data_IF_519209872204
#
_entry.id   IF_519209872204
#
_cell.length_a   1.000
_cell.length_b   1.000
_cell.length_c   1.000
_cell.angle_alpha   90.00
_cell.angle_beta   90.00
_cell.angle_gamma   90.00
#
_symmetry.space_group_name_H-M   'P 1'
#
loop_
_entity.id
_entity.type
_entity.pdbx_description
1 polymer ?
#
# COMPACT_ATOMS: atom_id res chain seq x y z
N UNK A 1 3.30 21.32 -11.11
CA UNK A 1 4.87 21.69 -10.96
C UNK A 1 5.06 22.63 -12.08
N UNK A 2 5.48 24.05 -12.09
CA UNK A 2 5.65 25.06 -13.22
C UNK A 2 6.54 24.68 -13.86
N UNK A 3 6.33 25.36 -15.38
CA UNK A 3 7.54 25.37 -16.32
C UNK A 3 9.19 25.60 -15.72
N UNK A 4 9.00 26.28 -14.69
CA UNK A 4 10.46 26.80 -14.48
C UNK A 4 10.95 26.16 -13.28
N UNK A 5 10.55 25.09 -12.28
CA UNK A 5 10.50 23.86 -11.68
C UNK A 5 10.89 22.49 -12.79
N UNK A 6 10.04 22.20 -13.78
CA UNK A 6 10.60 21.53 -14.64
C UNK A 6 12.04 22.04 -15.15
N UNK A 7 11.78 23.19 -15.84
CA UNK A 7 13.76 23.16 -16.59
C UNK A 7 14.57 23.35 -15.26
N UNK A 8 14.52 23.81 -14.29
CA UNK A 8 15.48 23.23 -13.09
C UNK A 8 15.52 21.85 -13.00
N UNK A 9 14.67 21.27 -12.70
CA UNK A 9 15.33 19.58 -12.61
C UNK A 9 15.83 19.28 -13.83
N UNK A 10 15.51 19.78 -14.96
CA UNK A 10 15.46 19.34 -16.28
C UNK A 10 17.07 19.49 -16.38
N UNK A 11 17.41 20.89 -16.15
CA UNK A 11 18.65 21.11 -16.62
C UNK A 11 20.12 20.97 -15.32
N UNK A 12 19.34 20.41 -13.86
CA UNK A 12 19.88 19.28 -13.32
C UNK A 12 21.27 18.27 -13.36
N UNK A 13 22.70 18.63 -12.69
CA UNK A 13 23.34 17.31 -13.19
C UNK A 13 23.18 15.71 -13.51
N UNK A 14 22.08 15.54 -12.57
CA UNK A 14 21.47 14.34 -12.21
C UNK A 14 20.63 14.10 -13.62
N UNK A 15 20.37 14.88 -14.04
CA UNK A 15 19.61 14.80 -15.60
C UNK A 15 20.46 14.93 -16.72
N UNK A 16 21.42 14.73 -16.84
CA UNK A 16 22.44 14.78 -17.90
C UNK A 16 22.14 13.77 -19.07
N UNK A 17 22.22 12.42 -18.70
CA UNK A 17 21.93 11.42 -19.97
C UNK A 17 20.45 11.86 -19.77
N UNK A 18 19.61 12.36 -19.70
CA UNK A 18 17.79 12.86 -19.96
C UNK A 18 17.99 13.94 -20.67
N UNK A 19 18.98 15.11 -20.90
CA UNK A 19 19.17 15.62 -22.14
C UNK A 19 19.72 15.84 -22.80
N UNK A 20 20.63 14.72 -22.87
CA UNK A 20 21.43 14.11 -23.95
C UNK A 20 20.82 13.22 -25.19
N UNK A 21 19.37 13.00 -24.15
CA UNK A 21 18.53 11.97 -24.80
C UNK A 21 17.58 12.23 -25.46
N UNK A 22 16.76 13.44 -24.84
CA UNK A 22 15.47 14.05 -25.04
C UNK A 22 15.68 15.67 -25.40
N UNK A 23 15.20 16.13 -26.41
CA UNK A 23 14.56 17.65 -26.83
C UNK A 23 13.95 18.13 -25.43
N UNK A 24 13.90 19.23 -24.93
CA UNK A 24 13.70 19.44 -23.43
C UNK A 24 11.64 19.58 -23.44
N UNK A 25 11.27 20.30 -25.47
CA UNK A 25 9.67 20.22 -24.91
C UNK A 25 9.15 19.06 -25.17
N UNK A 26 9.90 18.04 -25.43
CA UNK A 26 9.44 16.42 -25.33
C UNK A 26 9.51 15.93 -24.24
N UNK A 27 10.28 16.23 -23.36
CA UNK A 27 10.80 15.62 -22.17
C UNK A 27 9.68 16.56 -21.18
N UNK A 28 9.42 17.21 -21.35
CA UNK A 28 8.36 18.17 -20.43
C UNK A 28 6.69 17.40 -20.58
N UNK A 29 6.70 17.19 -22.13
CA UNK A 29 4.86 16.71 -22.57
C UNK A 29 4.99 15.60 -22.13
N UNK A 30 6.06 14.79 -22.10
CA UNK A 30 5.86 13.53 -21.78
C UNK A 30 5.99 13.75 -19.72
N UNK A 31 6.50 14.09 -19.60
CA UNK A 31 6.47 14.47 -17.85
C UNK A 31 4.75 14.81 -17.34
N UNK A 32 4.48 15.37 -17.93
CA UNK A 32 2.81 16.73 -17.92
C UNK A 32 2.23 14.64 -18.01
N UNK A 33 1.89 14.52 -18.85
CA UNK A 33 0.90 13.34 -19.38
C UNK A 33 1.38 12.22 -18.25
N UNK A 34 2.30 11.60 -18.06
CA UNK A 34 2.72 10.88 -17.22
C UNK A 34 2.19 11.19 -16.17
N UNK A 35 2.75 12.71 -15.44
CA UNK A 35 2.12 13.18 -14.07
C UNK A 35 0.66 13.10 -14.00
N UNK A 36 -0.05 13.54 -14.84
CA UNK A 36 -1.73 13.65 -14.91
C UNK A 36 -2.55 12.37 -15.07
N UNK A 37 -1.55 11.15 -15.99
CA UNK A 37 -2.31 10.05 -15.30
C UNK A 37 -2.00 9.10 -14.40
N UNK A 38 -0.74 9.16 -13.62
CA UNK A 38 -0.45 8.51 -12.34
C UNK A 38 -1.36 9.57 -11.00
N UNK A 39 -1.45 10.46 -11.47
CA UNK A 39 -2.66 11.92 -10.11
C UNK A 39 -4.26 11.36 -10.31
N UNK A 40 -4.70 10.99 -11.62
CA UNK A 40 -6.29 10.61 -11.81
C UNK A 40 -5.89 9.09 -11.35
N UNK A 41 -4.88 8.10 -11.57
CA UNK A 41 -5.22 7.03 -10.65
C UNK A 41 -5.00 7.06 -9.06
N UNK A 42 -4.31 8.25 -8.31
CA UNK A 42 -3.91 7.95 -7.29
C UNK A 42 -4.81 8.75 -6.66
N UNK A 43 -5.88 10.03 -7.73
CA UNK A 43 -7.26 10.42 -6.72
C UNK A 43 -7.93 8.96 -6.34
N UNK A 44 -8.45 8.38 -7.78
CA UNK A 44 -9.21 7.09 -7.44
C UNK A 44 -8.90 6.04 -6.58
N UNK A 45 -7.63 5.55 -6.36
CA UNK A 45 -7.29 5.30 -5.25
C UNK A 45 -7.83 5.90 -3.77
N UNK A 46 -7.13 6.81 -4.03
CA UNK A 46 -7.33 7.90 -2.71
C UNK A 46 -9.01 7.66 -2.13
N UNK A 47 -10.09 7.52 -3.18
CA UNK A 47 -11.22 7.69 -2.72
C UNK A 47 -11.58 6.04 -2.82
N UNK A 48 -11.26 5.05 -3.27
CA UNK A 48 -11.64 3.82 -2.70
C UNK A 48 -10.62 3.68 -1.42
N UNK A 49 -9.80 3.97 -0.98
CA UNK A 49 -9.07 3.95 0.06
C UNK A 49 -9.60 4.56 1.17
N UNK A 50 -10.79 6.14 1.13
CA UNK A 50 -11.38 6.50 1.81
C UNK A 50 -12.51 5.82 2.03
N UNK A 51 -12.98 5.21 1.33
CA UNK A 51 -14.31 4.06 1.69
C UNK A 51 -13.66 2.68 2.15
N UNK A 52 -13.02 2.05 2.33
CA UNK A 52 -12.34 1.35 3.03
C UNK A 52 -11.82 1.63 4.21
N UNK A 53 -11.55 2.61 4.64
CA UNK A 53 -11.20 3.76 5.92
C UNK A 53 -12.75 3.58 6.56
N UNK A 54 -13.41 4.38 5.86
CA UNK A 54 -14.87 4.73 5.88
C UNK A 54 -16.01 2.58 6.57
N UNK A 55 -15.73 2.05 5.90
CA UNK A 55 -16.16 0.53 6.14
C UNK A 55 -15.56 -0.06 7.38
N UNK A 56 -13.84 -0.01 7.38
CA UNK A 56 -13.53 -0.41 8.51
C UNK A 56 -13.41 0.27 9.77
N UNK A 57 -13.96 1.47 9.92
CA UNK A 57 -14.10 2.29 10.98
C UNK A 57 -15.79 1.45 11.22
N UNK A 58 -16.52 1.18 10.51
CA UNK A 58 -17.54 0.66 10.91
C UNK A 58 -17.74 -1.24 11.72
N UNK A 59 -16.72 -1.42 10.68
CA UNK A 59 -16.51 -3.02 11.15
C UNK A 59 -15.74 -2.93 12.38
N UNK A 60 -15.10 -2.22 12.88
CA UNK A 60 -14.45 -1.65 13.93
C UNK A 60 -15.46 -1.93 14.95
N UNK A 61 -16.78 -1.65 14.48
CA UNK A 61 -18.14 -1.28 15.50
C UNK A 61 -17.23 -0.90 17.16
N UNK A 62 -17.95 -0.02 18.04
CA UNK A 62 -16.59 0.07 19.22
C UNK A 62 -17.27 -0.88 20.14
N UNK A 63 -16.24 -1.81 20.43
CA UNK A 63 -16.30 -2.97 21.53
C UNK A 63 -16.47 -2.03 22.11
N UNK A 64 -17.09 -2.51 23.13
CA UNK A 64 -17.80 -1.79 24.28
C UNK A 64 -16.84 -1.81 25.82
N UNK A 65 -15.28 -1.68 25.51
CA UNK A 65 -13.86 -1.84 26.33
C UNK A 65 -14.34 -1.42 27.69
N UNK A 66 -14.73 -0.27 27.50
CA UNK A 66 -15.25 0.36 29.47
C UNK A 66 -16.54 -0.50 30.10
N UNK A 67 -17.30 -1.45 28.98
CA UNK A 67 -18.67 -2.14 30.08
C UNK A 67 -17.62 -3.47 30.08
N UNK A 68 -16.78 -4.10 29.21
CA UNK A 68 -16.30 -5.69 29.23
C UNK A 68 -15.23 -5.30 30.61
N UNK A 69 -14.53 -3.94 30.91
CA UNK A 69 -13.94 -4.13 32.10
C UNK A 69 -14.49 -3.68 33.33
N UNK A 70 -15.38 -3.25 33.05
CA UNK A 70 -16.54 -3.05 34.52
C UNK A 70 -17.01 -4.44 34.96
N UNK A 71 -17.44 -5.01 33.41
CA UNK A 71 -18.33 -6.37 33.80
C UNK A 71 -17.18 -7.37 34.25
N UNK A 72 -15.89 -7.18 34.09
CA UNK A 72 -14.95 -7.87 34.82
C UNK A 72 -14.63 -7.82 36.27
N UNK A 73 -15.09 -6.40 36.59
CA UNK A 73 -14.87 -6.23 38.04
C UNK A 73 -15.90 -6.58 38.86
N UNK A 74 -17.37 -6.67 38.44
CA UNK A 74 -18.26 -6.92 38.78
C UNK A 74 -18.27 -8.22 38.61
N UNK A 75 -17.57 -9.15 38.04
CA UNK A 75 -17.91 -10.55 38.19
C UNK A 75 -16.71 -10.99 39.45
N UNK A 76 -15.64 -10.41 39.61
CA UNK A 76 -14.78 -10.64 40.55
C UNK A 76 -15.49 -9.76 42.38
N UNK A 77 -16.20 -9.48 41.91
CA UNK A 77 -16.96 -8.74 43.24
C UNK A 77 -17.80 -9.69 43.52
N UNK A 78 -18.47 -10.17 42.50
CA UNK A 78 -20.00 -11.29 42.88
C UNK A 78 -18.90 -12.63 43.93
N UNK A 79 -17.99 -12.81 42.88
CA UNK A 79 -17.05 -13.99 43.88
C UNK A 79 -17.30 -13.65 45.40
N UNK A 80 -17.00 -12.86 45.43
CA UNK A 80 -16.53 -12.08 47.38
C UNK A 80 -17.81 -11.93 48.07
N UNK A 81 -19.13 -11.66 47.49
CA UNK A 81 -20.43 -11.87 48.01
C UNK A 81 -20.94 -12.90 48.68
N UNK A 82 -20.77 -13.67 49.89
CA UNK A 82 -21.65 -14.86 50.39
C UNK A 82 -22.82 -15.20 49.77
N UNK A 83 -22.94 -15.63 48.41
CA UNK A 83 -24.12 -16.45 48.22
C UNK A 83 -24.29 -17.92 48.57
N UNK A 84 -25.44 -18.46 48.98
CA UNK A 84 -25.67 -19.69 49.55
C UNK A 84 -26.43 -20.32 48.24
N UNK A 85 -25.94 -21.34 47.53
CA UNK A 85 -27.13 -21.77 47.01
C UNK A 85 -26.63 -23.44 47.51
N UNK A 86 -27.02 -24.65 47.23
CA UNK A 86 -26.60 -26.04 47.54
C UNK A 86 -25.49 -26.40 47.47
N UNK A 87 -25.21 -26.00 46.62
CA UNK A 87 -23.98 -26.42 46.33
C UNK A 87 -22.45 -25.34 47.24
N UNK A 88 -23.21 -24.89 47.83
CA UNK A 88 -21.77 -23.82 48.80
C UNK A 88 -21.98 -22.26 47.77
N UNK A 89 -20.82 -21.95 48.15
CA UNK A 89 -20.56 -20.21 47.30
C UNK A 89 -20.47 -20.50 46.23
N UNK A 90 -21.00 -19.42 45.62
CA UNK A 90 -21.05 -18.53 44.22
C UNK A 90 -19.59 -19.76 43.39
N UNK A 91 -18.48 -19.16 44.03
CA UNK A 91 -17.31 -19.76 43.56
C UNK A 91 -16.76 -21.37 43.30
N UNK A 92 -17.97 -22.08 44.36
CA UNK A 92 -17.70 -23.43 43.68
C UNK A 92 -18.54 -24.03 42.88
N UNK A 93 -19.59 -23.17 42.26
CA UNK A 93 -20.90 -23.14 40.75
C UNK A 93 -19.93 -23.65 39.80
N UNK A 94 -20.37 -24.85 39.26
CA UNK A 94 -19.91 -24.69 37.73
C UNK A 94 -20.62 -24.23 36.87
N UNK A 95 -22.05 -23.73 37.09
CA UNK A 95 -22.12 -22.54 36.03
C UNK A 95 -21.96 -21.31 36.02
N UNK A 96 -21.74 -21.08 36.69
CA UNK A 96 -20.26 -19.57 37.39
C UNK A 96 -19.19 -19.94 36.86
N UNK A 97 -18.32 -20.62 37.26
CA UNK A 97 -17.16 -21.08 36.75
C UNK A 97 -16.92 -21.03 35.39
N UNK A 98 -17.68 -21.99 34.46
CA UNK A 98 -18.33 -21.73 32.67
C UNK A 98 -18.16 -20.70 32.28
N UNK A 99 -19.08 -19.49 33.04
CA UNK A 99 -19.86 -18.49 32.86
C UNK A 99 -18.54 -17.23 32.62
N UNK A 100 -17.59 -17.32 33.89
CA UNK A 100 -16.56 -16.49 34.01
C UNK A 100 -15.15 -16.82 33.21
N UNK A 101 -15.33 -18.16 32.76
CA UNK A 101 -13.98 -18.20 31.92
C UNK A 101 -14.50 -18.16 30.37
N UNK A 102 -16.00 -18.53 29.83
CA UNK A 102 -16.33 -17.91 28.47
C UNK A 102 -16.16 -16.72 28.72
N UNK A 103 -16.56 -15.56 29.88
CA UNK A 103 -16.59 -14.39 29.62
C UNK A 103 -15.48 -13.57 28.98
N UNK A 104 -14.44 -14.51 30.26
CA UNK A 104 -13.03 -14.16 29.71
C UNK A 104 -12.49 -14.23 28.56
N UNK A 105 -12.51 -15.62 28.03
CA UNK A 105 -12.11 -15.95 26.77
C UNK A 105 -12.90 -14.08 25.95
N UNK A 106 -14.20 -14.23 25.66
CA UNK A 106 -14.56 -13.36 24.87
C UNK A 106 -13.32 -11.66 25.22
N UNK A 107 -13.74 -11.30 26.66
CA UNK A 107 -12.84 -10.55 26.81
C UNK A 107 -11.73 -10.16 26.57
N UNK A 108 -10.70 -11.52 26.29
CA UNK A 108 -9.46 -11.33 25.93
C UNK A 108 -9.35 -11.42 24.00
N UNK A 109 -10.21 -12.03 23.72
CA UNK A 109 -10.68 -11.77 21.99
C UNK A 109 -10.89 -10.19 21.93
N UNK A 110 -11.74 -9.72 22.41
CA UNK A 110 -12.42 -8.15 21.93
C UNK A 110 -10.80 -7.87 22.20
N UNK A 111 -10.13 -7.78 23.45
CA UNK A 111 -9.07 -6.54 23.77
C UNK A 111 -8.07 -7.06 22.70
N UNK A 112 -7.28 -8.26 22.46
CA UNK A 112 -6.67 -8.37 21.32
C UNK A 112 -6.53 -7.91 19.96
N UNK A 113 -7.53 -8.18 19.55
CA UNK A 113 -8.09 -8.51 17.74
C UNK A 113 -7.89 -7.35 17.56
N UNK A 114 -7.53 -5.50 18.07
CA UNK A 114 -7.64 -4.78 17.13
C UNK A 114 -6.03 -3.93 16.96
N UNK A 115 -4.84 -5.34 16.53
CA UNK A 115 -3.73 -4.74 16.53
C UNK A 115 -3.51 -4.91 14.95
N UNK A 116 -3.53 -4.10 14.17
CA UNK A 116 -2.11 -3.89 13.15
C UNK A 116 -2.57 -4.87 11.83
N UNK A 117 -2.50 -4.46 10.70
CA UNK A 117 -3.02 -4.88 9.47
C UNK A 117 -1.76 -5.02 8.51
N UNK A 118 -0.57 -5.88 8.69
CA UNK A 118 -0.20 -6.27 7.49
C UNK A 118 -0.43 -6.22 5.85
N UNK A 119 -1.66 -6.94 6.36
CA UNK A 119 -2.92 -6.65 4.83
C UNK A 119 -2.66 -5.14 4.21
N UNK A 120 -2.87 -4.23 5.47
CA UNK A 120 -2.68 -3.24 4.81
C UNK A 120 -1.39 -2.48 4.37
N UNK A 121 -0.03 -2.79 4.53
CA UNK A 121 1.28 -2.07 4.72
C UNK A 121 1.38 -3.38 3.08
N UNK A 122 0.88 -5.03 2.76
CA UNK A 122 0.81 -5.26 2.11
C UNK A 122 0.26 -4.57 0.83
N UNK A 123 -1.34 -4.10 0.84
CA UNK A 123 -1.91 -3.35 -0.01
C UNK A 123 -1.33 -2.29 -0.83
N UNK A 124 -0.47 -1.47 0.49
CA UNK A 124 -0.01 -0.06 0.13
C UNK A 124 1.15 -0.63 -0.82
N UNK A 125 1.96 -1.46 -0.40
CA UNK A 125 3.30 -1.75 -1.44
C UNK A 125 3.16 -2.38 -2.53
N UNK A 126 2.03 -3.28 -2.84
CA UNK A 126 1.31 -4.02 -4.00
C UNK A 126 0.73 -2.59 -4.66
N UNK A 127 -0.19 -1.49 -4.31
CA UNK A 127 -0.27 -0.37 -4.94
C UNK A 127 1.07 0.54 -5.43
N UNK A 128 1.54 0.30 -5.20
CA UNK A 128 3.19 1.04 -5.28
C UNK A 128 3.92 0.59 -6.35
N UNK A 129 3.71 -0.80 -6.61
CA UNK A 129 4.39 -1.88 -7.77
C UNK A 129 3.42 -1.71 -8.81
N UNK A 130 1.85 -1.68 -8.70
CA UNK A 130 1.32 -1.26 -9.78
C UNK A 130 1.45 -0.11 -10.23
N UNK A 131 1.30 1.24 -9.52
CA UNK A 131 1.72 2.69 -10.02
C UNK A 131 3.62 2.36 -11.49
N UNK A 132 4.78 1.41 -10.43
CA UNK A 132 5.34 1.46 -11.29
C UNK A 132 5.29 1.20 -12.35
N UNK A 133 4.52 -0.65 -12.19
CA UNK A 133 4.06 -1.09 -14.01
C UNK A 133 3.59 0.24 -14.84
N UNK A 134 2.29 0.73 -14.31
CA UNK A 134 1.95 1.68 -15.34
C UNK A 134 2.94 2.22 -15.88
N UNK A 135 3.75 3.07 -15.09
CA UNK A 135 4.65 4.33 -15.69
C UNK A 135 5.86 3.12 -16.90
N UNK A 136 5.92 1.97 -15.97
CA UNK A 136 6.92 1.36 -17.23
C UNK A 136 6.13 1.02 -18.44
N UNK A 137 4.66 0.61 -18.87
CA UNK A 137 3.82 0.46 -19.85
C UNK A 137 3.59 1.50 -20.76
N UNK A 138 3.58 3.09 -20.00
CA UNK A 138 3.57 4.01 -20.70
C UNK A 138 5.20 4.73 -21.37
N UNK A 139 5.90 4.23 -20.83
CA UNK A 139 7.84 4.57 -21.07
C UNK A 139 8.01 3.32 -22.05
N UNK A 140 7.55 2.58 -21.93
CA UNK A 140 7.14 1.66 -23.55
C UNK A 140 6.79 1.79 -24.65
N UNK A 141 5.42 2.27 -24.35
CA UNK A 141 4.77 2.71 -25.64
C UNK A 141 5.34 4.30 -26.37
N UNK A 142 5.85 4.96 -25.47
CA UNK A 142 6.91 6.17 -25.60
C UNK A 142 8.05 6.20 -26.17
N UNK A 143 8.97 5.45 -26.07
CA UNK A 143 10.18 4.85 -26.59
C UNK A 143 9.99 4.11 -27.90
N UNK A 144 9.23 3.20 -27.95
CA UNK A 144 8.66 2.61 -29.51
C UNK A 144 8.37 3.86 -30.44
N UNK A 145 7.41 4.71 -29.86
CA UNK A 145 6.70 5.77 -30.93
C UNK A 145 7.92 6.56 -30.81
N UNK A 146 8.78 7.53 -30.57
CA UNK A 146 9.94 8.05 -30.57
C UNK A 146 10.61 7.37 -31.77
N UNK A 147 11.29 6.50 -31.87
CA UNK A 147 12.04 5.60 -32.57
C UNK A 147 11.15 5.46 -33.91
N UNK A 148 10.10 5.13 -33.96
CA UNK A 148 9.06 5.03 -35.31
C UNK A 148 8.96 3.08 -34.93
N UNK A 149 9.38 2.71 -34.00
CA UNK A 149 9.54 1.17 -33.74
C UNK A 149 7.79 0.48 -33.54
N UNK A 150 7.35 -0.34 -34.04
CA UNK A 150 6.19 -0.77 -33.92
C UNK A 150 6.13 -1.04 -32.39
N UNK A 151 6.72 -1.67 -31.70
CA UNK A 151 6.90 -2.14 -30.09
C UNK A 151 8.47 -1.84 -29.61
N UNK A 152 8.25 -1.53 -28.24
CA UNK A 152 8.93 -1.88 -27.05
C UNK A 152 10.49 -3.02 -27.52
N UNK A 153 9.88 -4.23 -27.48
CA UNK A 153 10.84 -5.35 -27.88
C UNK A 153 11.64 -5.28 -28.97
N UNK A 154 11.00 -4.55 -30.50
CA UNK A 154 11.57 -4.39 -31.63
C UNK A 154 12.87 -3.03 -31.12
N UNK A 155 12.26 -2.15 -30.23
CA UNK A 155 13.48 -1.46 -29.82
C UNK A 155 14.50 -1.50 -29.02
N UNK A 156 14.28 -2.67 -27.94
CA UNK A 156 15.14 -3.39 -27.56
C UNK A 156 16.38 -4.03 -28.48
N UNK A 157 15.59 -4.84 -29.15
CA UNK A 157 16.45 -5.77 -30.27
C UNK A 157 17.66 -4.82 -30.93
N UNK A 158 16.80 -3.49 -31.24
CA UNK A 158 17.63 -2.58 -32.03
C UNK A 158 19.22 -1.93 -31.47
N UNK A 159 19.17 -2.10 -29.83
CA UNK A 159 20.02 -1.57 -28.96
C UNK A 159 21.47 -1.96 -29.26
N UNK A 160 21.64 -4.05 -29.52
CA UNK A 160 22.82 -4.01 -29.62
C UNK A 160 23.41 -4.16 -30.68
N UNK A 161 23.11 -3.70 -31.93
CA UNK A 161 23.09 -2.82 -33.20
C UNK A 161 23.77 -1.70 -33.17
N UNK A 162 23.09 -0.62 -32.21
CA UNK A 162 23.75 0.78 -31.74
C UNK A 162 23.96 0.85 -30.57
N UNK A 163 25.02 0.58 -29.87
CA UNK A 163 25.20 1.09 -28.63
C UNK A 163 25.74 2.40 -28.12
N UNK A 164 25.78 3.06 -29.11
CA UNK A 164 25.61 4.48 -29.11
C UNK A 164 24.52 5.65 -29.17
N UNK A 165 23.35 4.87 -29.83
CA UNK A 165 22.40 5.48 -29.61
C UNK A 165 21.54 5.82 -28.33
N UNK A 166 20.65 6.54 -28.25
CA UNK A 166 20.27 7.22 -27.43
C UNK A 166 18.92 6.10 -27.14
N UNK A 167 18.79 5.64 -28.11
CA UNK A 167 17.77 4.18 -27.68
C UNK A 167 18.11 3.45 -26.40
N UNK A 168 19.35 3.46 -26.61
CA UNK A 168 19.99 2.56 -25.23
C UNK A 168 19.44 2.89 -23.93
N UNK A 169 19.66 4.16 -23.36
CA UNK A 169 19.63 4.74 -22.05
C UNK A 169 18.27 4.91 -21.86
N UNK A 170 17.31 4.70 -23.30
CA UNK A 170 15.90 4.94 -22.66
C UNK A 170 15.18 3.46 -22.28
N UNK A 171 15.95 2.33 -23.18
CA UNK A 171 15.60 0.75 -22.93
C UNK A 171 15.86 0.87 -21.61
N UNK A 172 17.42 0.72 -21.58
CA UNK A 172 17.68 0.62 -19.58
C UNK A 172 16.96 1.44 -18.36
N UNK A 173 16.75 2.52 -19.03
CA UNK A 173 15.78 3.04 -17.70
C UNK A 173 14.72 2.27 -17.77
N UNK A 174 13.67 2.00 -18.78
CA UNK A 174 12.16 0.78 -18.93
C UNK A 174 12.81 -0.13 -17.70
N UNK A 175 13.94 -0.81 -18.35
CA UNK A 175 14.57 -1.96 -17.78
C UNK A 175 14.65 -2.12 -16.02
N UNK A 176 15.64 -0.67 -15.57
CA UNK A 176 15.42 -0.35 -13.94
C UNK A 176 14.11 -0.37 -13.48
N UNK A 177 13.13 0.59 -14.01
CA UNK A 177 11.68 0.35 -13.42
C UNK A 177 10.92 -0.56 -13.39
N UNK A 178 11.69 -1.81 -14.16
CA UNK A 178 10.93 -3.02 -14.17
C UNK A 178 11.27 -4.31 -12.88
N UNK A 179 13.05 -4.10 -12.86
CA UNK A 179 13.56 -4.62 -11.53
C UNK A 179 12.74 -3.70 -10.41
N UNK A 180 13.13 -2.74 -10.60
CA UNK A 180 12.30 -1.68 -8.98
C UNK A 180 10.88 -2.05 -8.77
N UNK A 181 9.86 -2.35 -9.59
CA UNK A 181 8.91 -3.15 -9.12
C UNK A 181 8.85 -4.18 -8.51
N UNK A 182 9.97 -5.22 -8.98
CA UNK A 182 10.20 -6.38 -8.47
C UNK A 182 10.34 -6.35 -6.91
N UNK A 183 11.35 -5.36 -6.70
CA UNK A 183 11.91 -5.33 -5.25
C UNK A 183 11.08 -4.43 -4.22
N UNK A 184 10.03 -4.02 -4.90
CA UNK A 184 8.90 -3.15 -4.26
C UNK A 184 7.84 -4.34 -3.81
N UNK A 185 7.77 -5.25 -4.73
CA UNK A 185 7.07 -6.57 -4.30
C UNK A 185 7.55 -7.69 -3.26
N UNK A 186 8.81 -7.10 -3.16
CA UNK A 186 9.73 -8.50 -2.23
C UNK A 186 9.80 -7.98 -0.66
N UNK A 187 9.63 -6.26 -0.55
CA UNK A 187 10.45 -5.73 0.57
C UNK A 187 8.71 -6.18 1.40
N UNK A 188 7.80 -6.53 0.99
CA UNK A 188 6.68 -6.87 1.97
C UNK A 188 6.74 -8.29 2.49
N UNK A 189 7.89 -8.69 2.50
CA UNK A 189 8.38 -10.03 3.41
C UNK A 189 9.06 -9.91 4.75
N UNK A 190 8.25 -9.39 5.46
CA UNK A 190 8.72 -9.44 7.28
C UNK A 190 7.30 -9.89 7.77
#
# INVERSE_FOLDING_TARGET
>A
MSRENFEAWFYAPEQKELRESCAPGWAYRTWQAATASMQSERNHLAAQLADVVAENAELKGDVPLGAIENGRAFADRLEAYPFWCEGGNLNMCSDWQELRRCFEHLSEWAMHHQSESPATDRFLAEQRAVGVDMAIKTAKSVVAQEFQYKDFDTAQRVCSRFPESDLVGKVEMVEWLSDYAAQLRNEVKV
#
